data_IF_959546535873
#
_entry.id   IF_959546535873
#
_cell.length_a   1.000
_cell.length_b   1.000
_cell.length_c   1.000
_cell.angle_alpha   90.00
_cell.angle_beta   90.00
_cell.angle_gamma   90.00
#
_symmetry.space_group_name_H-M   'P 1'
#
loop_
_entity.id
_entity.type
_entity.pdbx_description
1 polymer ?
#
# COMPACT_ATOMS: atom_id res chain seq x y z
N UNK A 1 -3.51 -17.36 -3.89
CA UNK A 1 -3.58 -15.81 -3.58
C UNK A 1 -2.36 -15.30 -2.39
N UNK A 2 -1.75 -14.27 -2.92
CA UNK A 2 -1.15 -13.65 -2.56
C UNK A 2 -1.49 -12.55 -1.57
N UNK A 3 -0.80 -12.05 -0.91
CA UNK A 3 -0.73 -10.74 0.17
C UNK A 3 0.54 -9.75 0.11
N UNK A 4 -0.05 -8.40 0.00
CA UNK A 4 0.69 -7.72 -0.36
C UNK A 4 0.48 -6.28 0.57
N UNK A 5 1.63 -5.80 0.76
CA UNK A 5 1.81 -4.50 1.53
C UNK A 5 1.91 -3.40 0.16
N UNK A 6 0.51 -1.93 0.34
CA UNK A 6 0.90 -1.12 -0.75
C UNK A 6 1.09 0.25 0.08
N UNK A 7 2.41 0.90 -0.05
CA UNK A 7 2.70 1.99 0.83
C UNK A 7 2.19 3.26 -0.12
N UNK A 8 1.48 3.80 0.46
CA UNK A 8 0.96 5.47 0.05
C UNK A 8 1.29 6.43 0.97
N UNK A 9 0.50 7.49 0.50
CA UNK A 9 0.31 8.57 1.48
C UNK A 9 -0.95 8.74 1.69
N UNK A 10 -1.66 9.84 2.23
CA UNK A 10 -2.96 10.32 2.94
C UNK A 10 -3.88 10.24 1.78
N UNK A 11 -3.05 11.41 0.55
CA UNK A 11 -3.50 11.93 -0.59
C UNK A 11 -4.29 10.46 -1.63
N UNK A 12 -3.55 10.25 -1.87
CA UNK A 12 -3.51 8.81 -2.64
C UNK A 12 -4.44 7.83 -1.94
N UNK A 13 -3.95 7.74 -0.68
CA UNK A 13 -4.93 6.85 -0.16
C UNK A 13 -6.77 7.11 -0.49
N UNK A 14 -7.04 8.46 -0.14
CA UNK A 14 -8.04 8.82 -0.57
C UNK A 14 -8.73 8.61 -1.98
N UNK A 15 -7.61 8.30 -2.83
CA UNK A 15 -8.29 8.09 -4.22
C UNK A 15 -8.35 6.52 -4.54
N UNK A 16 -7.22 5.84 -3.85
CA UNK A 16 -7.80 4.30 -3.83
C UNK A 16 -9.40 4.30 -2.92
N UNK A 17 -9.79 5.00 -2.00
CA UNK A 17 -10.90 4.44 -1.39
C UNK A 17 -11.70 5.10 -2.29
N UNK A 18 -12.00 6.21 -2.74
CA UNK A 18 -12.69 6.74 -4.10
C UNK A 18 -13.12 5.95 -5.04
N UNK A 19 -12.06 6.07 -5.92
CA UNK A 19 -11.88 5.37 -6.87
C UNK A 19 -11.90 4.20 -7.49
N UNK A 20 -11.54 3.47 -5.99
CA UNK A 20 -11.39 1.63 -6.17
C UNK A 20 -10.05 1.25 -6.89
N UNK A 21 -9.37 2.15 -7.26
CA UNK A 21 -7.87 1.72 -7.89
C UNK A 21 -6.71 1.94 -7.19
N UNK A 22 -5.72 0.84 -7.14
CA UNK A 22 -4.57 1.06 -7.34
C UNK A 22 -3.72 0.89 -7.95
N UNK A 23 -2.49 1.93 -8.33
CA UNK A 23 -1.48 2.24 -9.24
C UNK A 23 -0.39 2.21 -8.61
N UNK A 24 1.21 1.87 -9.40
CA UNK A 24 2.06 2.26 -9.24
C UNK A 24 2.95 2.50 -10.80
N UNK A 25 3.99 3.00 -10.11
CA UNK A 25 5.10 3.76 -11.63
C UNK A 25 5.62 2.62 -12.29
N UNK A 26 6.12 2.98 -13.57
CA UNK A 26 6.60 1.60 -14.33
C UNK A 26 7.47 0.78 -14.04
N UNK A 27 8.42 1.27 -12.85
CA UNK A 27 9.76 0.88 -12.58
C UNK A 27 9.24 -0.37 -11.62
N UNK A 28 7.87 -0.37 -11.31
CA UNK A 28 7.53 -1.18 -10.46
C UNK A 28 6.51 -2.56 -10.93
N UNK A 29 7.14 -2.85 -12.70
CA UNK A 29 6.04 -3.13 -13.57
C UNK A 29 6.49 -4.87 -13.38
N UNK A 30 7.60 -5.13 -12.73
CA UNK A 30 7.78 -6.48 -12.54
C UNK A 30 7.16 -7.35 -11.24
N UNK A 31 7.13 -6.38 -9.73
CA UNK A 31 6.05 -6.85 -8.89
C UNK A 31 4.76 -6.73 -9.61
N UNK A 32 4.02 -5.59 -10.62
CA UNK A 32 2.53 -6.11 -10.90
C UNK A 32 2.28 -6.65 -11.25
N UNK A 33 3.12 -7.38 -12.43
CA UNK A 33 2.96 -8.27 -12.90
C UNK A 33 2.44 -9.74 -12.33
N UNK A 34 2.77 -9.38 -11.12
CA UNK A 34 2.80 -11.04 -10.48
C UNK A 34 1.32 -10.91 -9.48
N UNK A 35 0.75 -9.76 -9.44
CA UNK A 35 -0.50 -9.65 -8.70
C UNK A 35 -1.61 -9.99 -9.92
N UNK A 36 -2.97 -11.02 -8.62
CA UNK A 36 -3.50 -11.30 -9.66
C UNK A 36 -5.27 -10.94 -9.18
N UNK A 37 -6.17 -11.18 -9.71
CA UNK A 37 -7.67 -10.83 -9.08
C UNK A 37 -7.81 -12.09 -7.65
N UNK A 38 -8.28 -11.38 -6.81
CA UNK A 38 -8.96 -12.70 -5.44
C UNK A 38 -7.42 -12.10 -4.84
N UNK A 39 -6.26 -11.70 -4.75
CA UNK A 39 -4.67 -11.24 -4.24
C UNK A 39 -5.83 -10.01 -2.99
N UNK A 40 -4.92 -10.05 -1.57
CA UNK A 40 -5.41 -8.96 -0.83
C UNK A 40 -4.36 -8.10 -0.79
N UNK A 41 -4.63 -6.73 -0.75
CA UNK A 41 -3.58 -5.48 -0.43
C UNK A 41 -4.14 -4.91 1.04
N UNK A 42 -2.91 -5.26 1.46
CA UNK A 42 -2.72 -4.12 3.00
C UNK A 42 -2.46 -2.98 2.55
N UNK A 43 -3.14 -2.19 2.72
CA UNK A 43 -2.78 -0.55 3.07
C UNK A 43 -2.16 0.25 3.91
N UNK A 44 -1.09 0.59 4.08
CA UNK A 44 0.12 1.41 4.48
C UNK A 44 0.05 3.13 3.87
N UNK A 45 0.20 3.90 4.95
CA UNK A 45 -0.15 5.25 4.43
C UNK A 45 1.15 5.61 5.48
N UNK A 46 1.96 6.14 5.52
CA UNK A 46 3.46 6.43 5.66
C UNK A 46 3.57 7.97 6.65
N UNK A 47 4.61 7.47 7.27
CA UNK A 47 4.49 8.71 8.15
C UNK A 47 4.21 10.25 7.70
N UNK A 48 4.06 11.18 7.51
CA UNK A 48 3.87 12.46 7.02
C UNK A 48 3.92 13.33 8.22
N UNK A 49 4.48 14.65 8.07
CA UNK A 49 4.62 16.11 8.55
C UNK A 49 3.63 16.79 8.11
N UNK A 50 2.56 17.34 8.59
CA UNK A 50 1.58 18.03 8.33
C UNK A 50 1.71 19.23 9.52
N UNK A 51 1.89 20.81 9.13
CA UNK A 51 2.23 21.96 9.66
C UNK A 51 3.46 21.45 10.98
N UNK A 52 2.82 21.55 12.22
CA UNK A 52 4.29 21.33 13.14
C UNK A 52 3.49 19.75 13.64
N UNK A 53 2.93 19.07 13.28
CA UNK A 53 2.46 17.89 13.69
C UNK A 53 3.31 16.55 12.58
N UNK A 54 3.30 15.33 13.57
CA UNK A 54 4.08 14.48 12.83
C UNK A 54 2.28 13.68 12.97
N UNK A 55 2.15 12.93 11.15
CA UNK A 55 1.34 11.74 11.41
C UNK A 55 1.83 10.63 11.22
N UNK A 56 1.91 9.41 12.17
CA UNK A 56 2.58 8.43 12.44
C UNK A 56 1.87 7.51 11.62
N UNK A 57 2.46 6.30 10.71
CA UNK A 57 2.86 5.31 9.83
C UNK A 57 1.24 4.39 10.75
N UNK A 58 0.43 4.17 9.38
CA UNK A 58 -0.79 3.19 10.08
C UNK A 58 -1.39 2.57 8.64
N UNK A 59 -1.71 1.32 9.45
CA UNK A 59 -2.19 0.46 8.39
C UNK A 59 -3.84 1.23 8.36
N UNK A 60 -4.25 1.23 7.19
CA UNK A 60 -6.12 2.31 6.95
C UNK A 60 -6.92 0.98 6.03
N UNK A 61 -6.35 0.10 5.77
CA UNK A 61 -7.16 -0.60 5.06
C UNK A 61 -7.08 -1.84 4.21
N UNK A 62 -7.70 -3.01 3.98
CA UNK A 62 -7.50 -4.48 3.42
C UNK A 62 -9.04 -3.88 2.27
N UNK A 63 -7.77 -4.50 0.86
CA UNK A 63 -9.09 -4.10 -0.41
C UNK A 63 -8.80 -5.66 -0.97
N UNK A 64 -9.62 -6.18 -1.73
CA UNK A 64 -9.64 -7.39 -2.74
C UNK A 64 -8.95 -6.64 -3.63
N UNK A 65 -8.22 -7.29 -4.68
CA UNK A 65 -7.87 -7.36 -5.96
C UNK A 65 -9.07 -7.94 -6.86
N UNK A 66 -9.58 -7.42 -8.39
CA UNK A 66 -10.86 -7.43 -8.51
C UNK A 66 -10.88 -7.51 -10.22
N UNK A 67 -9.25 -6.73 -10.63
CA UNK A 67 -9.22 -7.24 -11.99
C UNK A 67 -7.69 -7.36 -12.81
N UNK A 68 -6.88 -8.05 -13.72
CA UNK A 68 -5.84 -8.09 -13.98
C UNK A 68 -5.48 -7.01 -14.37
N UNK A 69 -4.15 -7.02 -13.97
CA UNK A 69 -3.31 -5.69 -14.52
C UNK A 69 -3.45 -4.61 -15.11
N UNK A 70 -3.49 -3.45 -15.71
CA UNK A 70 -3.52 -2.72 -16.91
C UNK A 70 -3.24 -1.12 -16.65
N UNK A 71 -2.91 -0.61 -17.32
CA UNK A 71 -2.64 0.48 -18.30
C UNK A 71 -2.98 1.71 -18.31
N UNK A 72 -3.16 2.80 -17.39
CA UNK A 72 -4.02 3.94 -17.63
C UNK A 72 -3.41 5.10 -16.76
N UNK A 73 -2.59 6.11 -18.02
CA UNK A 73 -2.06 7.10 -17.72
C UNK A 73 -2.51 8.45 -16.84
N UNK A 74 -4.42 8.49 -16.94
CA UNK A 74 -4.86 9.40 -16.54
C UNK A 74 -4.47 9.81 -14.59
N UNK A 75 -4.71 10.96 -14.61
CA UNK A 75 -4.09 11.52 -13.49
C UNK A 75 -5.26 11.67 -12.36
N UNK A 76 -4.93 10.96 -11.58
CA UNK A 76 -5.87 10.39 -10.68
C UNK A 76 -5.18 10.37 -9.43
N UNK A 77 -4.16 9.84 -9.30
CA UNK A 77 -2.81 9.89 -8.02
C UNK A 77 -1.81 11.08 -7.54
N UNK A 78 -2.11 11.84 -6.92
CA UNK A 78 -0.85 12.73 -6.78
C UNK A 78 0.59 12.50 -6.48
N UNK A 79 1.56 13.13 -7.17
CA UNK A 79 2.98 13.27 -7.42
C UNK A 79 3.63 14.28 -7.49
N UNK A 80 5.13 14.59 -6.64
CA UNK A 80 5.79 15.59 -6.59
C UNK A 80 5.55 16.76 -8.16
N UNK A 81 5.02 17.60 -8.11
CA UNK A 81 5.02 18.54 -9.15
C UNK A 81 6.32 18.16 -10.24
N UNK A 82 7.34 17.49 -9.89
CA UNK A 82 8.66 17.66 -10.71
C UNK A 82 8.89 16.29 -11.54
N UNK A 83 7.87 15.71 -10.83
CA UNK A 83 7.81 14.22 -11.54
C UNK A 83 7.41 13.89 -12.42
N UNK A 84 6.23 14.17 -12.43
CA UNK A 84 5.39 14.22 -14.05
C UNK A 84 4.79 12.74 -14.03
N UNK A 85 4.45 11.83 -12.52
CA UNK A 85 4.42 10.06 -12.55
C UNK A 85 2.75 10.40 -12.07
N UNK A 86 2.13 9.35 -13.46
CA UNK A 86 0.57 9.46 -13.13
C UNK A 86 0.19 7.94 -12.55
N UNK A 87 1.48 7.38 -12.13
CA UNK A 87 1.38 5.53 -11.68
C UNK A 87 0.14 4.29 -12.49
N UNK A 88 0.66 4.41 -14.15
CA UNK A 88 -0.22 3.97 -14.49
C UNK A 88 -0.30 2.56 -14.73
N UNK A 89 0.27 1.41 -14.16
CA UNK A 89 0.34 0.37 -13.97
C UNK A 89 -0.62 0.01 -12.41
N UNK A 90 -1.71 -0.60 -13.34
CA UNK A 90 -3.23 -0.04 -12.27
C UNK A 90 -3.65 -1.56 -12.09
N UNK A 91 -4.67 -1.73 -11.28
CA UNK A 91 -5.53 -2.77 -10.70
C UNK A 91 -6.93 -2.04 -10.12
N UNK A 92 -8.04 -3.05 -10.31
CA UNK A 92 -9.21 -2.63 -9.62
C UNK A 92 -9.21 -3.02 -8.62
N UNK A 93 -9.85 -2.76 -7.38
CA UNK A 93 -9.93 -2.52 -5.84
C UNK A 93 -11.13 -2.63 -5.56
N UNK A 94 -11.41 -3.70 -4.83
CA UNK A 94 -13.00 -3.46 -3.78
C UNK A 94 -12.47 -3.50 -2.33
N UNK A 95 -13.52 -2.71 -1.21
CA UNK A 95 -12.76 -3.13 0.34
C UNK A 95 -12.86 -3.75 0.87
N UNK A 96 -12.61 -4.16 1.52
CA UNK A 96 -12.67 -5.78 2.58
C UNK A 96 -12.87 -5.22 4.05
N UNK A 97 -12.26 -4.45 4.33
CA UNK A 97 -11.52 -4.08 5.86
C UNK A 97 -11.25 -2.81 6.01
N UNK A 98 -11.71 -1.12 6.43
CA UNK A 98 -11.42 -0.10 6.72
C UNK A 98 -10.93 0.18 8.19
N UNK A 99 -10.23 0.92 8.74
CA UNK A 99 -9.76 1.21 10.02
C UNK A 99 -8.46 2.25 10.14
N UNK A 100 -8.38 1.87 11.23
CA UNK A 100 -7.23 2.50 11.52
C UNK A 100 -6.00 1.76 12.76
N UNK A 101 -4.65 1.45 12.25
CA UNK A 101 -4.14 0.48 13.30
C UNK A 101 -2.30 1.29 12.92
N UNK A 102 -2.51 1.99 14.04
CA UNK A 102 -0.82 1.88 14.23
C UNK A 102 0.41 1.03 13.64
N UNK A 103 0.83 1.26 13.32
CA UNK A 103 2.19 0.35 12.24
C UNK A 103 3.17 -0.14 13.26
N UNK A 104 3.65 1.10 13.98
CA UNK A 104 4.96 1.34 14.63
C UNK A 104 4.74 -0.09 16.12
N UNK A 105 3.43 -0.17 16.74
CA UNK A 105 3.43 -1.17 17.58
C UNK A 105 3.18 -2.58 17.16
N UNK A 106 3.20 -2.99 15.67
CA UNK A 106 3.35 -4.14 15.15
C UNK A 106 4.60 -4.42 14.43
N UNK A 107 5.09 -3.79 14.33
CA UNK A 107 6.80 -3.99 13.70
C UNK A 107 7.56 -5.28 14.49
N UNK A 108 7.31 -5.45 16.01
CA UNK A 108 7.90 -6.69 16.43
C UNK A 108 7.33 -7.74 15.96
N UNK A 109 6.11 -7.88 15.78
CA UNK A 109 5.53 -8.97 15.25
C UNK A 109 4.98 -9.44 14.02
N UNK A 110 5.81 -8.47 12.87
CA UNK A 110 5.78 -8.97 11.75
C UNK A 110 7.24 -9.39 10.61
N UNK A 111 6.87 -11.12 10.52
CA UNK A 111 7.76 -11.29 9.86
C UNK A 111 8.83 -10.99 9.03
N UNK A 112 8.19 -10.38 7.98
CA UNK A 112 8.82 -9.94 7.11
C UNK A 112 9.91 -8.61 7.46
N UNK A 113 9.71 -8.03 8.47
CA UNK A 113 10.45 -6.89 8.71
C UNK A 113 11.51 -7.79 9.86
N UNK A 114 12.24 -8.04 9.27
CA UNK A 114 13.12 -8.60 9.52
C UNK A 114 14.45 -7.73 10.84
N UNK A 115 14.71 -6.75 10.06
CA UNK A 115 15.54 -5.73 10.93
C UNK A 115 14.51 -4.57 11.89
N UNK A 116 14.40 -5.15 13.12
CA UNK A 116 13.52 -4.38 13.82
C UNK A 116 13.98 -3.09 14.18
N UNK A 117 15.01 -2.32 14.41
CA UNK A 117 15.51 -1.44 14.24
C UNK A 117 15.50 -0.50 12.95
N UNK A 118 15.54 -0.86 11.89
CA UNK A 118 15.59 -0.35 10.34
C UNK A 118 14.13 -0.85 10.17
N UNK A 119 13.64 -0.69 10.64
CA UNK A 119 11.93 -1.23 9.98
C UNK A 119 11.46 -0.89 8.75
N UNK A 120 11.70 0.39 8.78
CA UNK A 120 11.53 1.59 7.39
C UNK A 120 12.69 1.04 6.04
N UNK A 121 13.45 0.25 5.97
CA UNK A 121 14.48 0.15 5.56
C UNK A 121 13.42 -1.23 4.72
N UNK A 122 12.65 -1.75 5.58
CA UNK A 122 11.80 -2.56 4.09
C UNK A 122 10.95 -2.18 3.40
N UNK A 123 10.55 -0.93 3.61
CA UNK A 123 9.57 -0.36 2.72
C UNK A 123 9.61 0.80 1.90
N UNK A 124 10.77 1.20 2.22
CA UNK A 124 11.55 2.29 1.43
C UNK A 124 11.70 1.78 0.07
N UNK A 125 11.26 2.78 -0.82
CA UNK A 125 11.91 2.59 -2.21
C UNK A 125 10.92 1.36 -2.97
N UNK A 126 9.33 1.12 -1.81
CA UNK A 126 9.04 0.56 -2.76
C UNK A 126 7.12 0.71 -2.83
N UNK A 127 6.55 0.47 -3.83
CA UNK A 127 5.70 0.89 -3.95
C UNK A 127 4.53 -0.14 -3.38
N UNK A 128 4.74 -1.26 -3.73
CA UNK A 128 3.95 -2.73 -3.16
C UNK A 128 4.89 -3.89 -2.68
N UNK A 129 4.85 -4.61 -1.78
CA UNK A 129 5.47 -5.68 -1.61
C UNK A 129 4.81 -6.96 -1.35
N UNK A 130 5.10 -8.11 -1.54
CA UNK A 130 4.47 -9.75 -1.41
C UNK A 130 4.91 -9.76 0.38
N UNK A 131 3.88 -10.09 1.20
CA UNK A 131 3.96 -10.19 2.25
C UNK A 131 3.61 -11.44 3.47
N UNK A 132 3.77 -12.24 3.88
CA UNK A 132 3.85 -14.04 4.08
C UNK A 132 2.07 -13.49 5.05
N UNK A 133 1.25 -14.67 4.48
CA UNK A 133 0.09 -15.05 5.25
C UNK A 133 0.05 -14.42 6.73
N UNK A 134 1.03 -14.96 7.34
CA UNK A 134 0.80 -14.83 8.76
C UNK A 134 0.62 -13.35 9.31
N UNK A 135 1.68 -12.64 8.47
CA UNK A 135 1.40 -11.41 8.93
C UNK A 135 -0.15 -10.56 8.67
N UNK A 136 -0.28 -10.97 7.54
CA UNK A 136 -1.79 -10.52 7.00
C UNK A 136 -2.81 -10.78 8.09
N UNK A 137 -2.71 -12.20 8.41
CA UNK A 137 -3.52 -12.40 9.35
C UNK A 137 -3.74 -11.84 10.48
N UNK A 138 -2.48 -11.48 11.24
CA UNK A 138 -2.40 -10.35 12.30
C UNK A 138 -2.92 -9.04 12.07
N UNK A 139 -2.41 -8.75 10.96
CA UNK A 139 -3.28 -7.35 10.74
C UNK A 139 -4.72 -7.07 10.78
N UNK A 140 -5.17 -8.28 9.64
CA UNK A 140 -6.48 -8.60 9.72
C UNK A 140 -7.62 -8.88 10.83
N UNK A 141 -6.87 -9.65 11.74
CA UNK A 141 -7.38 -9.20 13.25
C UNK A 141 -7.14 -8.19 13.76
N UNK A 142 -6.17 -7.40 13.94
CA UNK A 142 -6.47 -6.21 14.58
C UNK A 142 -7.01 -4.92 14.04
N UNK A 143 -7.24 -5.11 12.92
CA UNK A 143 -7.95 -3.64 11.49
C UNK A 143 -9.13 -3.79 12.47
#
# INVERSE_FOLDING_TARGET
MKYWLCITNRENWEVVKKRKVWGVAKRHRNTMAKVKPGDRLVFYVKQERKNKEILEPKIVGIFEVVSEPYTDSSRIFKSPPHLNETYPLRIKVKPIKLGELDFKPLVPKLKFITNKKRWSGHLMGKAMREIPEEDYRLIEGLL
#
